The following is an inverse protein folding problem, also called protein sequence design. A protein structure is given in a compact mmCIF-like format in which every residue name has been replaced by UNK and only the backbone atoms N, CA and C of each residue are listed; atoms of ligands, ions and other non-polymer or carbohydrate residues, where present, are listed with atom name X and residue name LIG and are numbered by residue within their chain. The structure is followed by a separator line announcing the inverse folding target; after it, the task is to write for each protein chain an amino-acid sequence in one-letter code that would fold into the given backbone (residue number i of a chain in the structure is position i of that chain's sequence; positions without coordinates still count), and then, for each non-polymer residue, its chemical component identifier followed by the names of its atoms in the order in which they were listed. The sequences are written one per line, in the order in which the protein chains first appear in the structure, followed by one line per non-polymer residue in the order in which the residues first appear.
data_IF_206960253408
#
_entry.id   IF_206960253408
#
_cell.length_a   1.000
_cell.length_b   1.000
_cell.length_c   1.000
_cell.angle_alpha   90.00
_cell.angle_beta   90.00
_cell.angle_gamma   90.00
#
_symmetry.space_group_name_H-M   'P 1'
#
loop_
_entity.id
_entity.type
_entity.pdbx_description
1 polymer ?
#
# COMPACT_ATOMS: atom_id res chain seq x y z
N UNK A 1 2.72 -19.69 -1.12
CA UNK A 1 2.94 -17.99 -1.73
C UNK A 1 3.61 -17.17 -1.77
N UNK A 2 4.52 -16.62 -2.38
CA UNK A 2 5.87 -15.91 -1.35
C UNK A 2 5.06 -14.32 -2.00
N UNK A 3 4.98 -13.37 -1.07
CA UNK A 3 4.47 -12.31 -1.09
C UNK A 3 5.26 -11.11 -0.90
N UNK A 4 5.21 -10.13 -1.84
CA UNK A 4 6.59 -8.83 -1.36
C UNK A 4 5.58 -8.22 -0.62
N UNK A 5 6.02 -7.10 0.29
CA UNK A 5 5.03 -6.64 1.10
C UNK A 5 5.70 -5.07 0.77
N UNK A 6 5.49 -3.68 0.40
CA UNK A 6 6.24 -3.12 0.43
C UNK A 6 5.21 -1.43 0.38
N UNK A 7 5.73 -0.92 1.25
CA UNK A 7 4.94 0.71 1.68
C UNK A 7 5.82 1.87 1.67
N UNK A 8 4.99 2.96 2.07
CA UNK A 8 5.82 4.49 2.00
C UNK A 8 7.03 4.78 1.17
N UNK A 9 6.88 4.74 -0.02
CA UNK A 9 7.50 4.83 -1.45
C UNK A 9 7.79 6.11 -0.91
N UNK A 10 6.86 7.35 -0.48
CA UNK A 10 7.29 9.06 -0.88
C UNK A 10 7.99 9.33 -2.18
N UNK A 11 7.32 9.48 -3.31
CA UNK A 11 8.13 9.53 -4.29
C UNK A 11 7.91 11.06 -3.82
N UNK A 12 8.89 12.18 -3.98
CA UNK A 12 8.85 13.37 -3.81
C UNK A 12 9.19 13.95 -5.49
N UNK A 13 8.56 15.19 -5.58
CA UNK A 13 8.39 15.93 -7.12
C UNK A 13 9.31 16.33 -7.49
N UNK A 14 10.35 17.16 -6.90
CA UNK A 14 11.63 17.39 -7.36
C UNK A 14 12.96 17.05 -6.66
N UNK A 15 12.93 15.71 -5.97
CA UNK A 15 13.70 15.55 -5.04
C UNK A 15 13.97 14.00 -5.19
N UNK A 16 15.39 14.02 -5.20
CA UNK A 16 15.86 11.98 -5.45
C UNK A 16 15.36 10.78 -6.31
N UNK A 17 15.00 11.87 -7.65
CA UNK A 17 14.58 11.18 -8.89
C UNK A 17 15.84 10.15 -9.49
N UNK A 18 16.79 10.67 -9.41
CA UNK A 18 17.86 9.72 -9.79
C UNK A 18 18.06 8.13 -8.77
N UNK A 19 18.29 8.76 -7.79
CA UNK A 19 17.97 7.52 -6.75
C UNK A 19 17.25 7.11 -6.63
N UNK A 20 15.41 7.48 -6.51
CA UNK A 20 14.40 6.67 -6.99
C UNK A 20 14.54 5.66 -7.84
N UNK A 21 14.88 6.22 -8.99
CA UNK A 21 15.55 4.93 -10.35
C UNK A 21 16.48 3.93 -9.87
N UNK A 22 17.28 4.62 -9.44
CA UNK A 22 18.49 2.84 -9.07
C UNK A 22 18.03 2.13 -8.20
N UNK A 23 17.39 2.83 -7.33
CA UNK A 23 16.23 1.81 -5.57
C UNK A 23 15.39 1.00 -6.51
N UNK A 24 14.55 1.66 -7.64
CA UNK A 24 13.41 1.25 -8.19
C UNK A 24 13.52 -0.07 -8.86
N UNK A 25 14.96 -0.24 -9.72
CA UNK A 25 15.48 -1.02 -10.67
C UNK A 25 16.12 -2.27 -9.94
N UNK A 26 16.89 -1.59 -8.34
CA UNK A 26 16.93 -3.00 -7.17
C UNK A 26 15.52 -3.55 -6.52
N UNK A 27 14.99 -3.28 -6.37
CA UNK A 27 13.66 -3.49 -6.15
C UNK A 27 13.05 -4.64 -7.13
N UNK A 28 12.83 -4.12 -8.73
CA UNK A 28 12.27 -5.54 -9.40
C UNK A 28 13.25 -6.12 -9.56
N UNK A 29 14.59 -6.09 -9.41
CA UNK A 29 15.46 -7.20 -9.45
C UNK A 29 15.50 -8.05 -8.60
N UNK A 30 15.11 -7.78 -7.13
CA UNK A 30 15.29 -8.33 -6.07
C UNK A 30 14.13 -9.21 -5.73
N UNK A 31 12.79 -8.68 -6.53
CA UNK A 31 11.36 -9.72 -7.00
C UNK A 31 11.59 -10.14 -7.98
N UNK A 32 12.11 -10.16 -8.84
CA UNK A 32 12.48 -11.33 -10.03
C UNK A 32 13.67 -12.53 -9.50
N UNK A 33 14.49 -12.03 -8.93
CA UNK A 33 15.12 -12.92 -8.27
C UNK A 33 14.22 -13.91 -7.24
N UNK A 34 13.62 -13.29 -6.26
CA UNK A 34 12.88 -14.18 -5.38
C UNK A 34 11.37 -14.63 -5.75
N UNK A 35 11.49 -14.52 -7.29
CA UNK A 35 10.15 -14.61 -7.85
C UNK A 35 8.81 -14.99 -7.16
N UNK A 36 8.43 -14.11 -6.85
CA UNK A 36 7.16 -13.44 -6.14
C UNK A 36 5.75 -13.38 -6.79
N UNK A 37 5.12 -14.29 -6.02
CA UNK A 37 3.52 -14.72 -6.58
C UNK A 37 2.80 -13.60 -6.07
N UNK A 38 3.25 -12.68 -5.44
CA UNK A 38 1.98 -11.53 -5.30
C UNK A 38 2.91 -10.22 -4.07
N UNK A 39 2.81 -8.97 -5.08
CA UNK A 39 2.72 -7.86 -4.35
C UNK A 39 1.76 -7.08 -3.83
N UNK A 40 2.04 -6.75 -2.77
CA UNK A 40 1.24 -5.41 -1.92
C UNK A 40 2.16 -4.16 -1.36
N UNK A 41 1.14 -3.32 -2.07
CA UNK A 41 1.83 -2.01 -1.69
C UNK A 41 1.02 -1.22 -1.04
N UNK A 42 1.21 -1.32 0.58
CA UNK A 42 0.34 -0.72 1.46
C UNK A 42 0.80 1.43 1.52
N UNK A 43 0.17 1.82 0.54
CA UNK A 43 -0.42 3.25 0.48
C UNK A 43 1.03 3.70 1.18
N UNK A 44 1.23 5.18 0.73
CA UNK A 44 1.90 6.40 0.59
C UNK A 44 2.99 6.23 -0.30
N UNK A 45 2.46 6.17 -1.91
CA UNK A 45 3.09 6.24 -3.22
C UNK A 45 3.72 7.59 -3.08
N UNK A 46 2.62 8.34 -2.92
CA UNK A 46 2.71 9.87 -2.93
C UNK A 46 3.55 10.59 -1.98
N UNK A 47 4.66 11.82 -2.03
CA UNK A 47 4.90 12.00 -0.91
C UNK A 47 3.69 13.17 -0.16
N UNK A 48 3.41 13.69 -1.10
CA UNK A 48 2.10 15.09 -1.41
C UNK A 48 1.25 14.69 -2.31
N UNK A 49 -0.25 14.94 -1.56
CA UNK A 49 -1.66 14.78 -2.97
C UNK A 49 -1.80 16.02 -3.14
N UNK A 50 -1.35 16.93 -3.16
CA UNK A 50 -1.68 18.24 -3.47
C UNK A 50 -1.08 19.26 -4.44
N UNK A 51 0.46 18.60 -4.49
CA UNK A 51 1.27 19.09 -5.41
C UNK A 51 2.08 17.68 -6.17
N UNK A 52 1.40 17.45 -7.39
CA UNK A 52 2.05 16.81 -8.36
C UNK A 52 2.95 17.23 -9.57
N UNK A 53 3.91 16.74 -9.73
CA UNK A 53 4.90 17.74 -10.31
C UNK A 53 4.54 16.38 -11.97
N UNK A 54 5.57 16.50 -13.34
CA UNK A 54 4.90 15.67 -14.12
C UNK A 54 5.60 14.75 -14.22
N UNK A 55 7.29 14.55 -13.48
CA UNK A 55 8.56 13.94 -12.64
C UNK A 55 7.84 12.65 -11.46
N UNK A 56 6.85 13.43 -11.02
CA UNK A 56 6.16 12.22 -10.23
C UNK A 56 5.36 11.20 -10.78
N UNK A 57 4.66 11.56 -11.90
CA UNK A 57 3.85 10.89 -12.76
C UNK A 57 4.72 10.13 -13.40
N UNK A 58 5.83 10.61 -14.08
CA UNK A 58 6.71 9.77 -14.43
C UNK A 58 7.37 8.73 -13.62
N UNK A 59 7.67 8.85 -12.85
CA UNK A 59 8.55 7.71 -11.23
C UNK A 59 7.52 6.86 -11.27
N UNK A 60 6.14 7.34 -10.71
CA UNK A 60 5.12 6.60 -10.53
C UNK A 60 4.31 5.51 -11.19
N UNK A 61 4.42 5.85 -12.47
CA UNK A 61 3.99 5.43 -13.36
C UNK A 61 4.83 4.10 -13.93
N UNK A 62 6.05 4.82 -13.97
CA UNK A 62 7.08 3.42 -13.93
C UNK A 62 7.04 2.33 -13.14
N UNK A 63 7.18 2.78 -11.99
CA UNK A 63 6.93 1.93 -10.68
C UNK A 63 6.10 1.10 -10.65
N UNK A 64 5.18 1.38 -10.82
CA UNK A 64 3.60 0.63 -10.85
C UNK A 64 3.29 -0.32 -11.86
N UNK A 65 3.43 0.37 -13.41
CA UNK A 65 4.16 -0.49 -14.45
C UNK A 65 4.86 -1.83 -14.50
N UNK A 66 6.44 -1.61 -13.50
CA UNK A 66 7.46 -2.82 -13.66
C UNK A 66 6.67 -3.69 -12.36
N UNK A 67 6.30 -3.34 -11.59
CA UNK A 67 5.65 -3.94 -10.10
C UNK A 67 4.69 -4.86 -11.04
N UNK A 68 3.32 -4.36 -12.05
CA UNK A 68 2.43 -5.25 -12.02
C UNK A 68 2.86 -6.44 -13.19
N UNK A 69 4.45 -5.80 -13.66
CA UNK A 69 5.13 -6.49 -15.42
C UNK A 69 5.15 -8.14 -14.49
N UNK A 70 5.79 -7.53 -13.30
CA UNK A 70 6.53 -8.88 -12.59
C UNK A 70 5.49 -9.95 -11.58
N UNK A 71 4.14 -9.67 -11.23
CA UNK A 71 3.59 -10.20 -10.27
C UNK A 71 2.54 -9.45 -10.08
N UNK A 72 0.84 -9.78 -10.29
CA UNK A 72 -0.24 -9.21 -9.81
C UNK A 72 0.20 -8.53 -8.77
N UNK A 73 0.22 -7.14 -8.52
CA UNK A 73 -0.10 -6.15 -7.42
C UNK A 73 -0.89 -5.14 -6.77
N UNK A 74 -1.29 -5.39 -5.77
CA UNK A 74 -2.35 -4.64 -4.99
C UNK A 74 -1.88 -3.42 -4.10
N UNK A 75 -2.70 -2.42 -4.63
CA UNK A 75 -2.18 -1.03 -3.38
C UNK A 75 -3.83 -0.77 -3.11
N UNK A 76 -2.92 0.11 -2.13
CA UNK A 76 -4.22 0.68 -0.93
C UNK A 76 -3.72 2.41 -1.07
N UNK A 77 -4.14 2.74 -0.68
CA UNK A 77 -3.77 4.07 -0.27
C UNK A 77 -3.65 4.29 1.26
N UNK A 78 -2.35 5.13 0.90
CA UNK A 78 -1.98 6.03 2.49
C UNK A 78 -2.86 7.20 2.72
N UNK A 79 -2.68 8.37 3.82
CA UNK A 79 -2.49 9.40 3.84
C UNK A 79 -2.31 10.70 2.67
N UNK A 80 -0.94 10.34 2.96
CA UNK A 80 -0.28 11.13 1.65
C UNK A 80 -0.87 10.86 0.26
N UNK A 81 -1.46 9.91 0.12
CA UNK A 81 -2.08 9.86 -1.40
C UNK A 81 -3.36 10.51 -1.79
N UNK A 82 -4.42 10.24 -0.76
CA UNK A 82 -5.30 11.40 -0.43
C UNK A 82 -6.28 11.89 0.40
N UNK A 83 -7.48 12.54 0.01
CA UNK A 83 -7.55 13.49 1.11
C UNK A 83 -8.66 13.08 2.18
N UNK A 84 -8.11 12.72 3.41
CA UNK A 84 -9.00 12.27 4.78
C UNK A 84 -10.28 12.72 5.16
N UNK A 85 -9.99 14.08 4.62
CA UNK A 85 -10.97 15.26 5.07
C UNK A 85 -12.02 15.45 3.40
N UNK A 86 -11.47 15.02 2.60
CA UNK A 86 -12.84 15.38 1.43
C UNK A 86 -12.32 14.05 0.58
N UNK A 87 -13.64 12.75 0.94
CA UNK A 87 -13.41 11.41 0.35
C UNK A 87 -13.63 12.06 -1.16
N UNK A 88 -14.25 13.37 -1.81
CA UNK A 88 -14.89 13.11 -3.18
C UNK A 88 -13.49 13.63 -3.97
N UNK A 89 -12.45 14.51 -3.36
CA UNK A 89 -11.59 14.84 -4.20
C UNK A 89 -10.73 13.74 -4.81
N UNK A 90 -10.24 13.78 -5.82
CA UNK A 90 -9.27 12.63 -6.13
C UNK A 90 -7.62 12.25 -5.64
N UNK A 91 -7.55 11.57 -5.27
CA UNK A 91 -6.13 10.86 -4.94
C UNK A 91 -5.64 10.81 -6.32
N UNK A 92 -3.69 10.73 -5.83
CA UNK A 92 -2.90 10.84 -6.70
C UNK A 92 -2.42 9.60 -7.70
N UNK A 93 -2.88 8.58 -6.96
CA UNK A 93 -2.97 7.36 -7.31
C UNK A 93 -3.65 6.72 -8.93
N UNK A 94 -4.77 6.70 -8.58
CA UNK A 94 -5.75 7.28 -9.51
C UNK A 94 -6.14 6.95 -10.58
N UNK A 95 -5.62 8.09 -11.26
CA UNK A 95 -5.69 8.25 -12.66
C UNK A 95 -4.11 8.11 -13.24
N UNK A 96 -2.92 7.53 -12.44
CA UNK A 96 -2.41 6.80 -12.53
C UNK A 96 -2.27 4.98 -12.82
N UNK A 97 -2.92 4.77 -12.37
CA UNK A 97 -3.79 3.12 -12.12
C UNK A 97 -4.76 3.15 -13.55
N UNK A 98 -5.43 4.11 -13.72
CA UNK A 98 -6.60 4.18 -15.06
C UNK A 98 -5.87 4.44 -16.42
N UNK A 99 -5.02 5.22 -16.41
CA UNK A 99 -4.15 5.69 -17.36
C UNK A 99 -3.11 4.40 -17.79
N UNK A 100 -2.41 3.65 -16.78
CA UNK A 100 -1.93 1.95 -17.35
C UNK A 100 -3.00 1.04 -17.73
N UNK A 101 -3.90 1.02 -17.54
CA UNK A 101 -5.26 -0.06 -17.33
C UNK A 101 -4.17 -1.51 -17.53
N UNK A 102 -3.65 -1.88 -16.71
CA UNK A 102 -2.53 -2.88 -16.38
C UNK A 102 -3.41 -4.17 -15.67
N UNK A 103 -3.67 -4.95 -16.70
CA UNK A 103 -4.57 -6.09 -15.84
C UNK A 103 -3.94 -7.09 -14.55
N UNK A 104 -2.81 -6.43 -14.02
CA UNK A 104 -2.44 -7.34 -12.85
C UNK A 104 -2.08 -5.80 -12.08
N UNK A 105 -2.54 -4.69 -12.29
CA UNK A 105 -2.69 -3.97 -11.28
C UNK A 105 -4.08 -3.43 -10.52
N UNK A 106 -3.97 -3.59 -9.22
CA UNK A 106 -5.27 -3.40 -8.31
C UNK A 106 -5.14 -2.55 -7.24
N UNK A 107 -5.98 -1.23 -7.83
CA UNK A 107 -6.10 -0.11 -6.39
C UNK A 107 -7.46 -0.26 -5.86
N UNK A 108 -7.15 -0.67 -4.67
CA UNK A 108 -8.37 -1.22 -3.46
C UNK A 108 -8.39 0.24 -2.80
N UNK A 109 -8.96 0.65 -3.12
CA UNK A 109 -9.69 2.44 -2.42
C UNK A 109 -10.65 2.46 -1.25
N UNK A 110 -11.35 1.26 -1.38
CA UNK A 110 -12.53 1.19 0.05
C UNK A 110 -12.05 0.16 0.53
N UNK A 111 -12.68 -0.29 1.66
CA UNK A 111 -12.48 -1.39 2.35
C UNK A 111 -12.84 -2.50 2.03
N UNK A 112 -13.07 -3.89 2.39
CA UNK A 112 -13.02 -4.93 1.27
C UNK A 112 -12.03 -5.59 1.45
N UNK A 113 -12.26 -7.01 1.05
CA UNK A 113 -11.86 -8.73 0.55
C UNK A 113 -11.68 -8.64 -0.81
N UNK A 114 -10.64 -8.56 -0.93
CA UNK A 114 -9.89 -9.34 -2.31
C UNK A 114 -9.61 -10.63 -2.18
N UNK A 115 -10.13 -11.82 -3.07
CA UNK A 115 -9.52 -13.49 -2.84
C UNK A 115 -8.09 -13.41 -4.30
N UNK A 116 -7.33 -13.89 -3.48
CA UNK A 116 -6.00 -14.51 -4.54
C UNK A 116 -5.32 -15.88 -4.27
N UNK A 117 -6.12 -16.69 -4.64
CA UNK A 117 -5.66 -17.86 -4.35
C UNK A 117 -6.15 -18.39 -3.36
N UNK A 118 -5.42 -19.04 -2.36
CA UNK A 118 -5.90 -19.40 -0.64
C UNK A 118 -5.64 -17.99 0.45
N UNK A 119 -5.19 -16.69 -0.38
CA UNK A 119 -5.21 -15.68 0.78
C UNK A 119 -6.02 -14.80 0.26
N UNK A 120 -7.16 -14.16 1.38
CA UNK A 120 -7.70 -13.20 1.17
C UNK A 120 -7.17 -11.98 1.83
N UNK A 121 -6.90 -10.61 1.07
CA UNK A 121 -6.84 -9.50 1.58
C UNK A 121 -7.39 -8.42 2.14
N UNK A 122 -7.73 -8.40 2.66
CA UNK A 122 -8.81 -7.25 3.78
C UNK A 122 -8.36 -6.03 3.95
N UNK A 123 -9.03 -5.04 3.79
CA UNK A 123 -8.65 -3.40 3.70
C UNK A 123 -8.95 -3.13 4.58
N UNK A 124 -8.30 -2.36 5.77
CA UNK A 124 -8.83 -1.81 6.54
C UNK A 124 -8.83 -0.34 6.33
N UNK A 125 -9.51 0.11 4.85
CA UNK A 125 -9.34 1.63 4.16
C UNK A 125 -9.54 2.81 5.45
N UNK A 126 -8.70 3.80 5.67
CA UNK A 126 -8.76 4.69 6.16
C UNK A 126 -9.62 5.71 5.74
N UNK A 127 -9.91 5.33 4.48
CA UNK A 127 -11.26 6.49 3.56
C UNK A 127 -12.26 5.96 3.40
N UNK A 128 -12.09 4.70 4.35
CA UNK A 128 -13.42 3.99 4.13
C UNK A 128 -14.15 3.41 5.69
N UNK A 129 -13.59 3.89 6.78
CA UNK A 129 -13.62 3.10 8.10
C UNK A 129 -15.17 2.38 8.19
N UNK A 130 -16.42 2.93 8.37
CA UNK A 130 -17.65 2.86 8.15
C UNK A 130 -17.86 1.60 7.60
N UNK A 131 -16.77 0.79 6.70
CA UNK A 131 -17.16 -0.32 5.93
C UNK A 131 -15.94 -1.51 6.56
N UNK A 132 -15.82 -1.28 7.49
CA UNK A 132 -14.35 -2.46 7.94
C UNK A 132 -15.14 -3.05 8.53
N UNK A 133 -14.75 -4.50 7.89
CA UNK A 133 -15.18 -5.86 7.65
C UNK A 133 -13.95 -6.54 8.54
N UNK A 134 -14.89 -7.85 9.35
CA UNK A 134 -14.02 -8.95 9.69
C UNK A 134 -13.47 -10.31 8.54
N UNK A 135 -12.43 -10.82 8.36
CA UNK A 135 -12.41 -11.80 7.42
C UNK A 135 -13.74 -12.85 7.15
N UNK A 136 -14.02 -12.83 6.33
CA UNK A 136 -15.38 -13.83 5.70
C UNK A 136 -15.16 -15.25 5.74
N UNK A 137 -14.14 -15.54 5.28
CA UNK A 137 -13.54 -16.83 5.60
C UNK A 137 -12.58 -17.11 6.20
N UNK A 138 -12.47 -17.80 7.50
CA UNK A 138 -11.63 -18.58 8.17
C UNK A 138 -10.91 -19.70 7.36
N UNK A 139 -11.40 -20.03 6.42
CA UNK A 139 -10.61 -21.28 6.04
C UNK A 139 -9.36 -20.69 5.22
N UNK A 140 -9.65 -19.53 4.94
CA UNK A 140 -7.95 -18.76 3.85
C UNK A 140 -7.08 -18.08 5.01
N UNK A 141 -6.01 -18.00 4.27
CA UNK A 141 -4.91 -16.72 4.79
C UNK A 141 -5.59 -15.63 5.07
N UNK A 142 -5.86 -14.68 5.86
CA UNK A 142 -6.06 -13.76 6.16
C UNK A 142 -5.65 -12.86 6.32
N UNK A 143 -5.06 -11.79 5.61
CA UNK A 143 -3.78 -10.94 5.25
C UNK A 143 -4.87 -9.56 5.59
N UNK A 144 -4.52 -8.37 6.75
CA UNK A 144 -5.33 -7.39 6.96
C UNK A 144 -4.59 -6.47 6.03
N UNK A 145 -4.68 -5.45 5.29
CA UNK A 145 -3.80 -4.19 4.63
C UNK A 145 -4.36 -3.13 5.12
N UNK A 146 -3.97 -2.66 6.08
CA UNK A 146 -3.79 -0.75 6.75
C UNK A 146 -2.52 0.09 6.17
N UNK A 147 -2.72 1.02 6.75
CA UNK A 147 -2.39 2.49 6.32
C UNK A 147 -2.71 3.09 7.30
N UNK A 148 -1.44 3.56 8.30
CA UNK A 148 -2.08 4.62 9.41
C UNK A 148 -1.17 4.03 10.76
N UNK A 149 -1.51 4.54 11.94
CA UNK A 149 -0.77 4.55 13.21
C UNK A 149 -1.53 3.75 14.22
N UNK A 150 -0.62 2.77 14.66
CA UNK A 150 -1.44 1.62 15.91
C UNK A 150 -0.99 1.78 17.13
N UNK A 151 -2.05 1.82 18.06
CA UNK A 151 -1.48 1.85 19.53
C UNK A 151 -0.73 1.40 19.57
N UNK A 152 0.17 1.34 20.83
CA UNK A 152 0.85 -0.30 21.24
C UNK A 152 2.03 -0.87 20.22
N UNK A 153 2.48 -0.32 18.78
CA UNK A 153 3.50 -0.63 18.38
C UNK A 153 4.98 -0.03 18.80
N UNK A 154 5.68 -0.53 18.89
CA UNK A 154 6.78 -0.49 19.33
C UNK A 154 8.23 -0.59 17.87
N UNK A 155 8.77 0.48 17.92
CA UNK A 155 9.88 0.38 17.01
C UNK A 155 11.04 -0.18 16.92
N UNK A 156 12.02 -0.70 15.98
CA UNK A 156 13.08 -1.11 16.54
C UNK A 156 14.41 -0.11 17.58
N UNK A 157 13.99 1.24 17.23
CA UNK A 157 14.60 2.17 19.05
C UNK A 157 14.23 1.74 20.19
N UNK A 158 13.01 0.83 19.83
CA UNK A 158 12.33 0.54 21.61
C UNK A 158 11.13 1.28 21.91
N UNK A 159 10.76 2.76 21.10
CA UNK A 159 10.31 3.52 21.76
C UNK A 159 8.78 3.09 20.88
N UNK A 160 7.66 2.84 22.19
CA UNK A 160 5.89 2.52 22.38
C UNK A 160 5.19 3.86 21.24
N UNK A 161 4.37 4.10 20.72
CA UNK A 161 3.34 4.49 20.33
C UNK A 161 1.95 4.63 21.10
N UNK A 162 2.17 5.04 22.03
CA UNK A 162 0.99 4.79 23.03
C UNK A 162 -0.26 5.64 22.57
N UNK A 163 -0.08 6.34 21.58
CA UNK A 163 -1.84 6.98 20.65
C UNK A 163 -1.22 6.94 19.68
N UNK A 164 -1.47 5.67 18.78
CA UNK A 164 -2.43 5.81 17.19
C UNK A 164 -3.49 6.11 17.02
N UNK A 165 -3.75 6.37 16.06
CA UNK A 165 -5.63 6.33 15.40
C UNK A 165 -6.29 5.52 15.66
N UNK A 166 -5.75 4.09 15.46
CA UNK A 166 -6.31 2.81 16.31
C UNK A 166 -5.81 1.82 17.27
N UNK A 167 -6.47 1.11 17.96
CA UNK A 167 -6.06 0.02 18.50
C UNK A 167 -5.15 -1.39 18.07
N UNK A 168 -4.42 -1.96 18.64
CA UNK A 168 -4.24 -3.39 17.67
C UNK A 168 -5.09 -4.42 17.48
N UNK A 169 -6.38 -4.25 18.35
CA UNK A 169 -7.51 -5.08 18.61
C UNK A 169 -8.66 -4.72 16.96
N UNK A 170 -8.04 -4.04 16.11
CA UNK A 170 -8.68 -4.01 14.54
C UNK A 170 -8.69 -4.91 13.83
N UNK A 171 -7.52 -5.47 14.14
CA UNK A 171 -6.70 -6.70 13.44
C UNK A 171 -7.24 -8.06 13.84
N UNK A 172 -7.73 -8.13 14.62
CA UNK A 172 -8.45 -9.27 15.53
C UNK A 172 -9.06 -10.24 14.10
N UNK A 173 -9.29 -11.28 13.82
CA UNK A 173 -9.16 -12.39 13.35
C UNK A 173 -8.41 -12.34 11.85
N UNK A 174 -7.34 -11.89 11.80
CA UNK A 174 -6.44 -11.73 10.25
C UNK A 174 -4.95 -12.48 11.05
N UNK A 175 -4.52 -13.41 9.77
CA UNK A 175 -3.38 -14.62 10.44
C UNK A 175 -2.01 -13.29 10.47
N UNK A 176 -2.57 -12.51 9.37
CA UNK A 176 -1.27 -11.61 8.96
C UNK A 176 -1.55 -10.21 9.21
N UNK A 177 -0.89 -9.06 9.40
CA UNK A 177 -1.37 -7.77 8.99
C UNK A 177 -0.02 -6.75 8.32
N UNK A 178 -0.26 -6.51 7.04
CA UNK A 178 0.74 -5.94 6.05
C UNK A 178 0.25 -4.03 6.80
N UNK A 179 1.50 -3.37 7.02
CA UNK A 179 1.08 -1.83 7.65
C UNK A 179 2.12 -0.90 6.72
N UNK A 180 1.41 -0.01 6.47
CA UNK A 180 2.19 1.59 5.92
C UNK A 180 1.71 2.25 7.05
N UNK A 181 2.59 3.65 6.99
CA UNK A 181 2.52 4.87 7.77
C UNK A 181 3.83 4.57 8.98
N UNK A 182 4.19 3.56 9.49
CA UNK A 182 4.93 3.59 11.05
C UNK A 182 6.52 3.15 10.01
N UNK A 183 7.03 4.23 10.11
CA UNK A 183 8.38 4.30 9.32
C UNK A 183 9.76 3.99 10.62
N UNK A 184 10.54 3.25 10.28
CA UNK A 184 11.80 2.54 10.93
C UNK A 184 12.76 3.89 11.36
#
# INVERSE_FOLDING_TARGET
MKIAHIADTHIRNYKYHKEYRVIFEQIFDRLREEQVDLIVHCGDLAHTKTQLSPEYFDLATHFLKNLADIAPTYIILGNHDGNLKNEHRQDAITPIANALAHNNLHLLKNAGESVVGDVALNVLSVFDEDNWMKPSDSSRINIALYHGSVSGVKTDTGWVMDHGDHPISIFRGHDYVFLGDIHK
#
